data_IF_020541897649
#
_entry.id   IF_020541897649
#
_cell.length_a   1.000
_cell.length_b   1.000
_cell.length_c   1.000
_cell.angle_alpha   90.00
_cell.angle_beta   90.00
_cell.angle_gamma   90.00
#
_symmetry.space_group_name_H-M   'P 1'
#
loop_
_entity.id
_entity.type
_entity.pdbx_description
1 polymer ?
#
# COMPACT_ATOMS: atom_id res chain seq x y z
N UNK A 1 -43.19 49.21 -38.09
CA UNK A 1 -41.85 48.36 -38.75
C UNK A 1 -40.95 49.82 -38.37
N UNK A 2 -39.55 49.57 -38.22
CA UNK A 2 -39.11 48.58 -37.61
C UNK A 2 -38.39 49.06 -36.12
N UNK A 3 -37.19 47.84 -35.64
CA UNK A 3 -37.12 46.30 -35.46
C UNK A 3 -36.52 46.39 -34.25
N UNK A 4 -36.47 45.02 -33.47
CA UNK A 4 -36.50 44.64 -32.79
C UNK A 4 -34.73 43.65 -32.55
N UNK A 5 -34.20 44.17 -31.29
CA UNK A 5 -33.49 42.61 -30.49
C UNK A 5 -33.41 42.21 -29.67
N UNK A 6 -33.76 40.81 -29.77
CA UNK A 6 -33.95 40.17 -28.70
C UNK A 6 -32.63 40.14 -27.90
N UNK A 7 -32.56 40.20 -27.07
CA UNK A 7 -31.20 39.52 -26.03
C UNK A 7 -31.52 38.18 -25.43
N UNK A 8 -30.61 37.60 -26.19
CA UNK A 8 -30.75 36.16 -26.02
C UNK A 8 -29.73 35.80 -25.02
N UNK A 9 -30.44 35.38 -23.62
CA UNK A 9 -29.89 34.79 -22.30
C UNK A 9 -29.43 33.68 -22.80
N UNK A 10 -28.00 32.91 -23.78
CA UNK A 10 -27.02 31.97 -23.61
C UNK A 10 -27.03 31.50 -21.69
N UNK A 11 -27.98 30.29 -21.67
CA UNK A 11 -27.67 29.48 -20.71
C UNK A 11 -27.19 28.60 -21.33
N UNK A 12 -25.87 28.43 -20.59
CA UNK A 12 -24.71 27.14 -20.96
C UNK A 12 -24.53 26.48 -20.22
N UNK A 13 -25.64 25.31 -20.78
CA UNK A 13 -25.62 23.67 -20.40
C UNK A 13 -24.73 23.22 -20.58
N UNK A 14 -23.39 23.19 -19.81
CA UNK A 14 -22.64 22.45 -20.14
C UNK A 14 -22.79 20.97 -19.50
N UNK A 15 -23.62 19.93 -20.12
CA UNK A 15 -24.05 18.80 -20.22
C UNK A 15 -22.61 17.76 -20.49
N UNK A 16 -22.02 17.77 -20.12
CA UNK A 16 -20.58 16.64 -19.92
C UNK A 16 -21.23 15.14 -20.36
N UNK A 17 -21.35 15.02 -21.51
CA UNK A 17 -21.12 13.56 -21.62
C UNK A 17 -21.03 12.84 -20.93
N UNK A 18 -21.39 12.26 -19.40
CA UNK A 18 -20.57 11.00 -19.09
C UNK A 18 -20.91 9.88 -20.27
N UNK A 19 -19.64 9.04 -20.67
CA UNK A 19 -19.76 7.49 -21.41
C UNK A 19 -21.09 7.31 -20.57
N UNK A 20 -21.20 6.03 -21.27
CA UNK A 20 -22.78 5.19 -20.69
C UNK A 20 -21.47 4.04 -19.80
N UNK A 21 -21.69 4.47 -18.66
CA UNK A 21 -21.19 3.27 -18.00
C UNK A 21 -20.89 2.54 -17.73
N UNK A 22 -22.34 2.00 -18.06
CA UNK A 22 -22.94 0.21 -17.99
C UNK A 22 -22.00 -0.66 -18.65
N UNK A 23 -21.84 0.35 -20.09
CA UNK A 23 -21.15 -1.22 -20.87
C UNK A 23 -19.37 -1.12 -20.55
N UNK A 24 -19.17 0.11 -20.13
CA UNK A 24 -17.51 -0.61 -19.22
C UNK A 24 -17.33 -1.43 -18.04
N UNK A 25 -18.40 -0.94 -17.21
CA UNK A 25 -18.47 -2.39 -16.38
C UNK A 25 -18.45 -3.63 -16.25
N UNK A 26 -19.85 -3.24 -17.47
CA UNK A 26 -20.05 -4.79 -18.17
C UNK A 26 -18.68 -5.54 -18.51
N UNK A 27 -17.99 -4.97 -19.32
CA UNK A 27 -16.91 -5.40 -20.21
C UNK A 27 -15.92 -6.50 -19.15
N UNK A 28 -15.47 -5.62 -18.07
CA UNK A 28 -14.54 -6.18 -16.78
C UNK A 28 -15.21 -7.29 -16.36
N UNK A 29 -16.71 -7.07 -16.17
CA UNK A 29 -17.05 -8.37 -15.27
C UNK A 29 -17.41 -9.66 -16.35
N UNK A 30 -17.20 -9.47 -17.84
CA UNK A 30 -16.97 -10.50 -18.32
C UNK A 30 -15.76 -10.71 -18.71
N UNK A 31 -14.89 -10.23 -18.60
CA UNK A 31 -13.28 -10.63 -18.54
C UNK A 31 -12.91 -11.20 -17.15
N UNK A 32 -13.36 -10.93 -16.01
CA UNK A 32 -12.98 -11.66 -14.57
C UNK A 32 -13.99 -13.39 -14.88
N UNK A 33 -15.27 -12.98 -15.15
CA UNK A 33 -15.99 -14.28 -15.36
C UNK A 33 -15.78 -15.11 -16.45
N UNK A 34 -15.18 -14.58 -17.89
CA UNK A 34 -14.48 -15.76 -18.79
C UNK A 34 -13.03 -15.91 -18.19
N UNK A 35 -12.25 -15.31 -17.19
CA UNK A 35 -10.86 -16.12 -16.47
C UNK A 35 -11.46 -17.30 -16.04
N UNK A 36 -12.41 -17.94 -15.44
CA UNK A 36 -12.50 -18.73 -14.62
C UNK A 36 -13.20 -19.88 -15.40
N UNK A 37 -13.22 -20.26 -16.73
CA UNK A 37 -14.28 -21.44 -17.49
C UNK A 37 -13.10 -21.63 -18.41
N UNK A 38 -12.98 -23.12 -18.39
CA UNK A 38 -12.18 -24.05 -19.08
C UNK A 38 -13.33 -23.75 -20.55
N UNK A 39 -13.10 -23.24 -21.20
CA UNK A 39 -13.91 -23.67 -22.72
C UNK A 39 -13.52 -22.31 -23.51
N UNK A 40 -13.50 -22.91 -25.15
CA UNK A 40 -12.59 -22.81 -26.13
C UNK A 40 -12.97 -20.46 -26.42
N UNK A 41 -11.98 -20.05 -27.40
CA UNK A 41 -12.07 -18.35 -27.17
C UNK A 41 -13.38 -17.90 -28.06
N UNK A 42 -14.16 -16.82 -27.85
CA UNK A 42 -15.10 -16.30 -28.68
C UNK A 42 -13.91 -14.93 -29.60
N UNK A 43 -14.21 -15.41 -30.57
CA UNK A 43 -12.77 -14.08 -31.86
C UNK A 43 -12.97 -12.93 -30.81
N UNK A 44 -12.02 -11.87 -30.71
CA UNK A 44 -11.91 -10.49 -30.95
C UNK A 44 -12.04 -9.71 -29.91
N UNK A 45 -11.75 -10.54 -28.69
CA UNK A 45 -12.26 -9.63 -27.37
C UNK A 45 -11.20 -9.12 -26.38
N UNK A 46 -10.94 -8.32 -25.25
CA UNK A 46 -10.14 -8.00 -24.28
C UNK A 46 -9.92 -9.68 -23.37
N UNK A 47 -11.53 -10.84 -23.26
CA UNK A 47 -11.25 -12.01 -22.66
C UNK A 47 -10.68 -12.70 -23.22
N UNK A 48 -10.24 -13.13 -24.74
CA UNK A 48 -9.94 -14.21 -25.17
C UNK A 48 -8.35 -13.52 -25.18
N UNK A 49 -8.07 -12.27 -25.33
CA UNK A 49 -6.33 -11.87 -25.05
C UNK A 49 -5.76 -12.40 -24.08
N UNK A 50 -6.41 -11.91 -22.49
CA UNK A 50 -6.48 -12.70 -21.29
C UNK A 50 -5.89 -13.88 -21.36
N UNK A 51 -7.23 -14.97 -22.01
CA UNK A 51 -7.34 -16.03 -21.93
C UNK A 51 -6.14 -16.74 -22.77
N UNK A 52 -5.53 -16.04 -23.78
CA UNK A 52 -4.40 -16.40 -24.70
C UNK A 52 -3.04 -16.13 -23.99
N UNK A 53 -2.80 -14.89 -22.94
CA UNK A 53 -1.91 -14.78 -22.59
C UNK A 53 -1.58 -15.25 -21.07
N UNK A 54 -3.09 -15.97 -21.28
CA UNK A 54 -2.57 -16.92 -19.53
C UNK A 54 -2.15 -18.50 -20.10
N UNK A 55 -2.38 -18.50 -21.29
CA UNK A 55 -2.53 -19.84 -22.10
C UNK A 55 -0.91 -19.92 -22.42
N UNK A 56 -0.39 -19.09 -22.92
CA UNK A 56 1.19 -18.61 -23.52
C UNK A 56 2.13 -18.64 -22.54
N UNK A 57 1.43 -17.72 -21.36
CA UNK A 57 2.43 -17.69 -19.67
C UNK A 57 3.30 -19.59 -19.60
N UNK A 58 4.78 -19.18 -19.55
CA UNK A 58 5.00 -20.49 -19.10
C UNK A 58 5.02 -21.51 -17.51
N UNK A 59 4.28 -20.40 -17.03
CA UNK A 59 3.35 -21.12 -15.34
C UNK A 59 1.81 -20.79 -15.60
N UNK A 60 1.03 -21.17 -16.74
CA UNK A 60 -0.28 -20.39 -16.41
C UNK A 60 -1.10 -20.17 -15.02
N UNK A 61 -0.84 -21.83 -14.39
CA UNK A 61 -1.45 -21.70 -13.00
C UNK A 61 -0.91 -20.74 -11.48
N UNK A 62 0.66 -20.37 -11.88
CA UNK A 62 0.89 -19.44 -11.09
C UNK A 62 0.50 -17.96 -11.78
N UNK A 63 0.62 -17.67 -12.48
CA UNK A 63 0.24 -16.17 -13.14
C UNK A 63 -1.31 -16.06 -13.17
N UNK A 64 -1.94 -17.05 -14.26
CA UNK A 64 -3.62 -17.18 -13.97
C UNK A 64 -4.69 -16.82 -12.87
N UNK A 65 -4.11 -17.25 -11.43
CA UNK A 65 -5.03 -16.89 -10.42
C UNK A 65 -4.42 -15.74 -10.02
N UNK A 66 -3.46 -15.11 -9.69
CA UNK A 66 -3.51 -14.07 -8.90
C UNK A 66 -3.83 -12.74 -9.99
N UNK A 67 -3.61 -12.85 -11.35
CA UNK A 67 -4.27 -11.62 -12.09
C UNK A 67 -5.94 -11.64 -11.93
N UNK A 68 -6.69 -13.03 -11.85
CA UNK A 68 -7.72 -12.99 -11.79
C UNK A 68 -8.50 -12.43 -10.54
N UNK A 69 -7.54 -12.78 -9.21
CA UNK A 69 -7.96 -11.97 -7.81
C UNK A 69 -7.61 -10.55 -8.23
N UNK A 70 -6.50 -10.04 -8.73
CA UNK A 70 -6.74 -8.51 -9.45
C UNK A 70 -7.85 -8.46 -10.17
N UNK A 71 -8.20 -8.67 -10.91
CA UNK A 71 -9.17 -8.06 -11.93
C UNK A 71 -10.39 -8.42 -10.83
N UNK A 72 -10.52 -9.09 -10.24
CA UNK A 72 -11.90 -9.18 -9.44
C UNK A 72 -11.96 -8.11 -8.31
N UNK A 73 -10.94 -7.97 -7.99
CA UNK A 73 -10.86 -6.54 -6.75
C UNK A 73 -10.68 -5.34 -7.40
N UNK A 74 -10.30 -5.08 -8.73
CA UNK A 74 -10.52 -4.31 -9.72
C UNK A 74 -12.02 -3.47 -9.68
N UNK A 75 -12.65 -4.91 -10.14
CA UNK A 75 -13.81 -4.82 -10.25
C UNK A 75 -14.96 -4.57 -9.80
N UNK A 76 -14.71 -5.24 -8.26
CA UNK A 76 -14.99 -4.40 -7.00
C UNK A 76 -15.57 -3.06 -6.82
N UNK A 77 -13.84 -2.73 -6.58
CA UNK A 77 -13.41 -0.96 -6.39
C UNK A 77 -14.30 -0.24 -7.13
N UNK A 78 -14.03 -0.31 -8.70
CA UNK A 78 -15.11 0.25 -9.21
C UNK A 78 -16.83 0.03 -9.33
N UNK A 79 -17.32 -0.78 -9.14
CA UNK A 79 -18.69 -0.73 -8.75
C UNK A 79 -18.94 0.18 -7.11
N UNK A 80 -17.89 -0.15 -6.52
CA UNK A 80 -18.05 0.66 -5.11
C UNK A 80 -17.93 2.83 -5.11
N UNK A 81 -16.80 2.66 -6.29
CA UNK A 81 -16.75 4.13 -6.63
C UNK A 81 -17.88 4.61 -7.67
N UNK A 82 -18.72 3.96 -7.94
CA UNK A 82 -19.63 4.77 -9.42
C UNK A 82 -20.37 4.43 -7.85
N UNK A 83 -21.33 3.82 -6.69
CA UNK A 83 -22.25 4.37 -5.70
C UNK A 83 -21.40 5.21 -5.08
N UNK A 84 -20.51 5.75 -4.68
CA UNK A 84 -19.94 6.98 -4.22
C UNK A 84 -20.35 7.82 -4.84
N UNK A 85 -20.09 8.11 -6.15
CA UNK A 85 -20.31 9.43 -7.32
C UNK A 85 -22.07 9.06 -7.25
N UNK A 86 -23.14 8.51 -6.99
CA UNK A 86 -24.08 8.61 -6.74
C UNK A 86 -24.67 9.60 -5.41
N UNK A 87 -23.86 9.78 -4.57
CA UNK A 87 -24.02 10.14 -3.21
C UNK A 87 -23.12 11.49 -2.96
N UNK A 88 -22.37 11.79 -4.37
CA UNK A 88 -21.72 13.36 -4.56
C UNK A 88 -20.45 13.09 -3.54
N UNK A 89 -20.04 11.72 -3.36
CA UNK A 89 -18.36 11.70 -2.85
C UNK A 89 -17.53 11.48 -3.57
N UNK A 90 -17.15 12.54 -4.76
CA UNK A 90 -16.44 12.21 -5.69
C UNK A 90 -14.73 11.90 -5.31
N UNK A 91 -14.20 12.51 -4.17
CA UNK A 91 -12.78 12.06 -3.46
C UNK A 91 -12.65 10.25 -3.04
N UNK A 92 -13.85 9.87 -2.31
CA UNK A 92 -14.01 8.80 -2.28
C UNK A 92 -13.68 7.53 -3.65
N UNK A 93 -14.73 8.02 -4.34
CA UNK A 93 -14.89 7.84 -5.86
C UNK A 93 -13.45 7.48 -6.66
N UNK A 94 -12.70 8.57 -6.55
CA UNK A 94 -11.47 9.00 -7.17
C UNK A 94 -10.42 8.08 -6.61
N UNK A 95 -10.27 7.80 -5.33
CA UNK A 95 -9.64 6.94 -4.13
C UNK A 95 -10.07 5.68 -5.30
N UNK A 96 -10.81 4.84 -4.88
CA UNK A 96 -11.39 3.53 -5.30
C UNK A 96 -11.19 3.12 -6.65
N UNK A 97 -11.14 4.64 -7.47
CA UNK A 97 -11.00 4.38 -8.99
C UNK A 97 -9.30 3.37 -8.82
N UNK A 98 -8.79 4.45 -8.75
CA UNK A 98 -7.32 3.98 -8.60
C UNK A 98 -6.84 3.12 -7.96
N UNK A 99 -7.32 2.80 -7.00
CA UNK A 99 -7.08 1.36 -6.46
C UNK A 99 -7.66 0.47 -7.62
N UNK A 100 -8.10 0.47 -8.52
CA UNK A 100 -8.74 -0.75 -9.20
C UNK A 100 -7.88 -0.43 -10.50
N UNK A 101 -7.23 1.06 -11.19
CA UNK A 101 -6.17 1.02 -12.18
C UNK A 101 -4.71 0.01 -11.90
N UNK A 102 -4.70 0.37 -10.49
CA UNK A 102 -3.26 -0.60 -9.65
C UNK A 102 -3.83 -2.07 -10.26
N UNK A 103 -4.80 -2.76 -9.97
CA UNK A 103 -4.97 -4.01 -10.04
C UNK A 103 -4.98 -4.57 -11.40
N UNK A 104 -5.69 -3.30 -12.49
CA UNK A 104 -5.42 -3.91 -13.53
C UNK A 104 -3.87 -3.89 -13.98
N UNK A 105 -3.37 -3.31 -13.79
CA UNK A 105 -1.70 -2.95 -14.12
C UNK A 105 -0.83 -4.11 -13.23
N UNK A 106 -1.67 -4.44 -12.18
CA UNK A 106 -0.76 -5.74 -11.36
C UNK A 106 -0.98 -7.52 -12.65
N UNK A 107 -2.70 -6.81 -13.20
CA UNK A 107 -2.77 -8.10 -13.71
C UNK A 107 -1.87 -8.04 -15.47
N UNK A 108 -1.92 -6.86 -15.79
CA UNK A 108 -1.60 -6.73 -17.44
C UNK A 108 0.08 -7.24 -17.24
N UNK A 109 0.59 -6.88 -16.00
CA UNK A 109 2.23 -7.51 -15.89
C UNK A 109 2.48 -8.41 -15.69
N UNK A 110 1.84 -9.10 -14.77
CA UNK A 110 1.85 -10.95 -14.22
C UNK A 110 2.11 -11.59 -15.46
N UNK A 111 0.92 -11.05 -16.70
CA UNK A 111 0.80 -11.57 -17.84
C UNK A 111 1.74 -11.25 -18.81
N UNK A 112 2.51 -9.96 -18.66
CA UNK A 112 3.19 -9.28 -19.66
C UNK A 112 2.19 -8.85 -20.82
N UNK A 113 1.20 -8.95 -20.80
CA UNK A 113 0.39 -7.86 -21.58
C UNK A 113 0.93 -6.56 -21.76
N UNK A 114 1.18 -6.09 -23.50
CA UNK A 114 1.08 -4.73 -23.13
C UNK A 114 -0.04 -3.52 -22.59
N UNK A 115 -0.20 -3.17 -21.95
CA UNK A 115 -1.03 -2.19 -20.65
C UNK A 115 -2.46 -2.67 -21.23
N UNK A 116 -3.16 -3.16 -20.96
CA UNK A 116 -4.96 -3.55 -21.03
C UNK A 116 -5.39 -2.92 -21.73
N UNK A 117 -6.41 -2.60 -22.83
CA UNK A 117 -6.52 -1.51 -23.57
C UNK A 117 -7.72 -0.97 -22.47
N UNK A 118 -8.33 -1.57 -20.93
CA UNK A 118 -9.09 -0.99 -20.07
C UNK A 118 -8.26 0.18 -19.10
N UNK A 119 -6.84 -0.01 -18.96
CA UNK A 119 -5.88 1.41 -18.62
C UNK A 119 -6.50 2.90 -19.07
N UNK A 120 -6.76 2.82 -20.21
CA UNK A 120 -6.78 4.16 -20.65
C UNK A 120 -8.60 4.43 -20.40
N UNK A 121 -9.41 3.09 -19.77
CA UNK A 121 -10.41 4.16 -19.55
C UNK A 121 -10.64 4.59 -18.04
N UNK A 122 -9.87 3.34 -17.59
CA UNK A 122 -10.14 3.98 -15.48
C UNK A 122 -9.29 5.11 -15.48
N UNK A 123 -8.39 5.53 -16.31
CA UNK A 123 -7.20 6.13 -16.57
C UNK A 123 -7.78 7.81 -16.96
N UNK A 124 -8.48 7.99 -18.17
CA UNK A 124 -9.48 8.93 -19.12
C UNK A 124 -10.47 9.21 -17.35
N UNK A 125 -10.81 8.36 -16.66
CA UNK A 125 -12.31 8.11 -16.02
C UNK A 125 -10.94 8.86 -14.75
N UNK A 126 -10.37 8.83 -14.00
CA UNK A 126 -9.44 9.44 -13.29
C UNK A 126 -8.63 10.73 -13.44
N UNK A 127 -8.28 10.93 -14.95
CA UNK A 127 -8.17 12.50 -15.38
C UNK A 127 -9.55 13.47 -15.41
N UNK A 128 -11.06 12.85 -15.48
CA UNK A 128 -12.54 13.17 -15.59
C UNK A 128 -12.63 13.81 -14.13
N UNK A 129 -12.03 12.92 -12.89
CA UNK A 129 -12.00 13.52 -11.82
C UNK A 129 -11.20 14.64 -11.11
N UNK A 130 -10.28 14.06 -11.51
CA UNK A 130 -8.90 15.35 -11.51
C UNK A 130 -9.31 16.84 -11.12
N UNK A 131 -9.16 17.89 -10.23
CA UNK A 131 -9.21 18.79 -10.44
C UNK A 131 -8.46 19.28 -11.09
N UNK A 132 -8.16 20.08 -12.25
CA UNK A 132 -7.25 21.17 -13.64
C UNK A 132 -6.56 22.29 -12.68
N UNK A 133 -6.51 22.26 -10.98
CA UNK A 133 -5.51 23.15 -10.51
C UNK A 133 -5.53 22.37 -9.18
N UNK A 134 -4.68 21.90 -7.92
CA UNK A 134 -4.38 21.37 -6.55
C UNK A 134 -4.84 22.75 -5.95
N UNK A 135 -5.62 24.04 -6.40
CA UNK A 135 -6.37 24.67 -5.53
C UNK A 135 -7.36 24.41 -4.26
N UNK A 136 -7.72 23.52 -4.15
CA UNK A 136 -8.49 22.28 -3.45
C UNK A 136 -8.23 23.39 -2.22
N UNK A 137 -9.29 24.27 -1.63
CA UNK A 137 -9.06 25.03 -0.11
C UNK A 137 -9.15 23.64 0.74
N UNK A 138 -8.95 23.95 2.01
CA UNK A 138 -9.53 22.66 2.85
C UNK A 138 -10.83 22.64 3.11
N UNK A 139 -11.93 21.94 3.24
CA UNK A 139 -13.33 21.98 3.56
C UNK A 139 -12.67 21.86 5.30
N UNK A 140 -13.52 22.98 6.11
CA UNK A 140 -13.32 22.45 7.72
C UNK A 140 -14.32 21.44 7.86
N UNK A 141 -13.68 20.30 8.45
CA UNK A 141 -13.82 19.07 8.89
C UNK A 141 -15.00 18.92 10.31
N UNK A 142 -16.11 18.84 11.08
CA UNK A 142 -16.36 18.45 12.12
C UNK A 142 -15.22 17.59 12.97
N UNK A 143 -15.16 18.12 14.34
CA UNK A 143 -14.12 17.25 15.45
C UNK A 143 -15.17 16.12 16.13
N UNK A 144 -15.06 15.22 16.00
CA UNK A 144 -15.58 14.35 16.96
C UNK A 144 -14.57 12.75 16.19
N UNK A 145 -13.08 12.48 16.56
CA UNK A 145 -12.73 11.61 16.29
C UNK A 145 -12.89 10.47 17.19
N UNK A 146 -13.19 9.02 17.10
CA UNK A 146 -13.02 7.96 17.32
C UNK A 146 -11.85 7.66 17.74
N UNK A 147 -10.79 6.24 18.57
CA UNK A 147 -9.84 6.35 18.50
C UNK A 147 -10.15 4.76 17.47
N UNK A 148 -8.50 4.45 16.90
CA UNK A 148 -8.71 3.68 15.80
C UNK A 148 -8.58 2.18 16.88
N UNK A 149 -8.54 1.74 18.16
CA UNK A 149 -8.33 0.96 18.76
C UNK A 149 -9.17 0.92 19.86
N UNK A 150 -10.12 0.30 20.62
CA UNK A 150 -11.28 0.78 21.19
C UNK A 150 -10.45 0.44 22.76
N UNK A 151 -10.23 1.73 23.93
CA UNK A 151 -9.44 1.83 24.96
C UNK A 151 -9.73 0.45 25.84
N UNK A 152 -10.50 -0.48 26.10
CA UNK A 152 -10.41 -2.06 26.20
C UNK A 152 -11.14 -2.60 24.89
N UNK A 153 -10.40 -3.46 24.61
CA UNK A 153 -10.25 -4.61 23.87
C UNK A 153 -10.71 -5.80 24.33
N UNK A 154 -12.15 -6.05 24.15
CA UNK A 154 -12.40 -7.37 24.48
C UNK A 154 -12.78 -8.36 22.87
N UNK A 155 -12.13 -9.69 22.82
CA UNK A 155 -11.41 -10.47 22.11
C UNK A 155 -13.05 -11.37 21.44
N UNK A 156 -13.30 -11.13 20.49
CA UNK A 156 -14.48 -12.25 20.29
C UNK A 156 -14.04 -13.83 19.83
N UNK A 157 -12.45 -13.79 19.03
CA UNK A 157 -11.86 -14.79 19.25
C UNK A 157 -10.04 -14.76 19.78
N UNK A 158 -10.08 -16.01 20.66
CA UNK A 158 -8.64 -16.47 21.14
C UNK A 158 -7.57 -17.26 20.48
N UNK A 159 -6.51 -17.29 20.38
CA UNK A 159 -5.70 -18.38 19.86
C UNK A 159 -4.72 -18.42 20.41
N UNK A 160 -4.20 -19.56 20.95
CA UNK A 160 -3.05 -19.71 21.46
C UNK A 160 -2.54 -20.87 21.02
N UNK A 161 -1.00 -21.49 20.82
CA UNK A 161 -0.55 -22.59 21.01
C UNK A 161 -1.38 -23.39 22.15
N UNK A 162 -0.78 -24.85 21.74
CA UNK A 162 -1.70 -26.00 22.85
C UNK A 162 -0.76 -25.65 23.88
N UNK A 163 -1.24 -25.76 25.07
CA UNK A 163 -0.25 -26.05 26.10
C UNK A 163 -1.15 -26.57 27.79
N UNK A 164 -0.79 -27.98 27.71
CA UNK A 164 -1.49 -28.33 28.87
C UNK A 164 -2.18 -27.62 29.88
N UNK A 165 -1.45 -27.06 30.28
CA UNK A 165 -1.29 -26.42 31.44
C UNK A 165 -2.22 -25.09 31.73
N UNK A 166 -2.65 -24.45 30.36
CA UNK A 166 -3.21 -23.55 30.26
C UNK A 166 -5.10 -23.76 29.75
N UNK A 167 -5.67 -22.49 30.44
CA UNK A 167 -6.97 -22.97 29.40
C UNK A 167 -6.75 -22.54 27.88
N UNK A 168 -7.22 -23.50 27.22
CA UNK A 168 -7.27 -23.36 25.80
C UNK A 168 -7.84 -22.01 25.22
N UNK A 169 -6.98 -22.04 24.60
CA UNK A 169 -7.78 -20.64 23.47
C UNK A 169 -9.01 -21.38 22.51
N UNK A 170 -9.64 -19.99 21.65
CA UNK A 170 -10.32 -21.11 20.85
C UNK A 170 -9.86 -21.41 19.32
N UNK A 171 -9.04 -21.29 19.45
CA UNK A 171 -8.19 -21.56 17.89
C UNK A 171 -6.57 -21.83 18.39
N UNK A 172 -6.13 -22.84 17.45
CA UNK A 172 -4.51 -23.09 18.17
C UNK A 172 -3.94 -22.27 16.59
N UNK A 173 -4.42 -21.83 15.55
CA UNK A 173 -3.68 -20.92 14.40
C UNK A 173 -4.71 -19.74 13.89
N UNK A 174 -3.94 -19.19 13.74
CA UNK A 174 -4.54 -17.39 13.07
C UNK A 174 -5.18 -17.59 12.15
N UNK A 175 -5.22 -18.14 11.17
CA UNK A 175 -5.63 -18.54 9.70
C UNK A 175 -7.73 -19.03 10.23
N UNK A 176 -7.14 -20.13 11.00
CA UNK A 176 -9.00 -20.69 11.73
C UNK A 176 -9.69 -19.75 12.26
N UNK A 177 -9.34 -18.80 13.02
CA UNK A 177 -9.80 -17.68 13.73
C UNK A 177 -10.40 -16.52 12.63
N UNK A 178 -9.63 -16.82 11.61
CA UNK A 178 -10.03 -15.43 10.56
C UNK A 178 -11.29 -16.19 9.93
N UNK A 179 -10.90 -17.31 9.54
CA UNK A 179 -12.16 -18.12 8.89
C UNK A 179 -13.33 -18.24 9.47
N UNK A 180 -13.01 -18.43 10.73
CA UNK A 180 -14.35 -18.17 11.68
C UNK A 180 -15.10 -17.20 11.84
N UNK A 181 -14.49 -16.08 11.77
CA UNK A 181 -14.98 -14.53 11.98
C UNK A 181 -16.24 -14.45 10.99
N UNK A 182 -17.02 -13.44 10.99
CA UNK A 182 -18.52 -13.51 9.68
C UNK A 182 -17.45 -12.75 8.67
N UNK A 183 -18.15 -13.19 7.94
CA UNK A 183 -18.32 -12.15 6.19
C UNK A 183 -18.83 -10.93 6.48
N UNK A 184 -18.06 -9.62 6.05
CA UNK A 184 -18.84 -8.13 5.98
C UNK A 184 -19.14 -7.94 7.28
N UNK A 185 -18.47 -8.33 8.43
CA UNK A 185 -18.55 -7.41 9.88
C UNK A 185 -18.42 -6.16 10.27
N UNK A 186 -20.16 -5.56 10.65
CA UNK A 186 -20.20 -4.32 10.48
C UNK A 186 -19.65 -3.32 11.47
N UNK A 187 -19.06 -4.32 12.91
CA UNK A 187 -17.91 -3.78 13.79
C UNK A 187 -16.67 -4.11 13.44
N UNK A 188 -15.84 -4.24 14.99
CA UNK A 188 -14.86 -4.91 14.99
C UNK A 188 -14.65 -6.34 15.10
N UNK A 189 -13.95 -7.12 14.42
CA UNK A 189 -13.83 -8.61 14.80
C UNK A 189 -12.70 -9.16 15.28
N UNK A 190 -12.65 -8.75 16.89
CA UNK A 190 -10.82 -9.16 17.50
C UNK A 190 -10.96 -10.57 17.73
N UNK A 191 -9.60 -10.57 16.86
CA UNK A 191 -8.56 -11.77 17.51
C UNK A 191 -7.66 -11.63 18.13
N UNK A 192 -7.84 -11.64 19.81
CA UNK A 192 -6.67 -11.79 20.43
C UNK A 192 -6.08 -13.28 20.00
N UNK A 193 -4.06 -12.45 20.10
CA UNK A 193 -3.02 -13.98 19.48
C UNK A 193 -2.13 -13.95 20.83
N UNK A 194 -2.41 -14.79 21.58
CA UNK A 194 -1.25 -15.27 22.49
C UNK A 194 0.19 -15.19 22.33
N UNK A 195 1.03 -14.92 23.35
CA UNK A 195 2.30 -14.83 22.93
C UNK A 195 2.88 -16.17 22.55
N UNK A 196 3.64 -16.32 21.65
CA UNK A 196 4.24 -17.10 20.74
C UNK A 196 4.31 -16.95 18.77
N UNK A 197 5.35 -17.65 18.66
CA UNK A 197 5.72 -17.98 17.04
C UNK A 197 5.01 -18.93 16.26
N UNK A 198 3.76 -18.48 15.41
CA UNK A 198 3.31 -19.02 14.56
C UNK A 198 3.43 -19.36 13.51
N UNK A 199 3.76 -20.31 12.80
CA UNK A 199 4.58 -20.92 11.62
C UNK A 199 3.09 -21.20 10.38
N UNK A 200 2.72 -19.83 10.18
CA UNK A 200 1.97 -20.36 9.19
C UNK A 200 1.56 -18.74 7.62
N UNK A 201 0.86 -19.54 7.14
CA UNK A 201 0.37 -18.28 6.12
C UNK A 201 -0.86 -17.82 6.59
N UNK A 202 -1.17 -16.49 6.37
CA UNK A 202 -2.38 -16.04 6.81
C UNK A 202 -3.23 -15.48 5.84
N UNK A 203 -4.18 -15.66 5.34
CA UNK A 203 -4.76 -14.77 4.19
C UNK A 203 -6.64 -14.10 4.51
N UNK A 204 -6.08 -12.63 5.05
CA UNK A 204 -7.44 -12.19 4.97
C UNK A 204 -8.36 -12.06 3.92
N UNK A 205 -9.09 -13.03 3.29
CA UNK A 205 -9.87 -12.38 2.30
C UNK A 205 -10.35 -11.43 1.97
N UNK A 206 -11.31 -10.87 1.12
CA UNK A 206 -12.00 -9.43 0.88
C UNK A 206 -13.14 -9.59 1.89
N UNK A 207 -13.98 -10.62 1.69
CA UNK A 207 -15.35 -11.16 2.58
C UNK A 207 -15.05 -10.52 4.12
N UNK A 208 -13.78 -11.03 4.48
CA UNK A 208 -13.47 -10.27 5.99
C UNK A 208 -12.99 -9.80 6.44
N UNK A 209 -14.16 -8.35 6.11
CA UNK A 209 -13.84 -6.68 6.92
C UNK A 209 -13.62 -7.11 8.65
N UNK A 210 -13.34 -5.89 8.51
CA UNK A 210 -12.90 -5.07 10.05
C UNK A 210 -12.45 -6.11 11.00
N UNK A 211 -11.74 -6.80 10.45
CA UNK A 211 -11.04 -7.78 11.17
C UNK A 211 -10.03 -6.81 12.23
N UNK A 212 -9.78 -7.21 13.65
CA UNK A 212 -8.81 -6.98 13.98
C UNK A 212 -7.55 -7.83 14.94
N UNK A 213 -6.69 -7.74 14.28
CA UNK A 213 -5.83 -8.63 15.46
C UNK A 213 -4.66 -8.21 16.33
N UNK A 214 -4.27 -8.53 17.63
CA UNK A 214 -3.98 -7.94 18.50
C UNK A 214 -3.05 -9.08 19.04
N UNK A 215 -1.81 -8.48 19.22
CA UNK A 215 -1.01 -9.72 20.00
C UNK A 215 -0.69 -9.24 21.05
N UNK A 216 0.07 -10.16 21.79
CA UNK A 216 0.88 -9.58 23.23
C UNK A 216 1.91 -8.63 23.60
N UNK A 217 2.82 -8.59 22.22
CA UNK A 217 3.54 -7.48 22.03
C UNK A 217 4.48 -7.96 20.80
N UNK A 218 4.98 -6.99 20.23
CA UNK A 218 6.01 -6.99 19.27
C UNK A 218 7.39 -7.96 20.00
N UNK A 219 7.99 -9.14 18.86
CA UNK A 219 8.65 -10.06 19.09
C UNK A 219 8.10 -11.32 20.21
N UNK A 220 6.93 -10.80 21.14
CA UNK A 220 6.37 -11.91 21.85
C UNK A 220 5.08 -12.70 20.99
N UNK A 221 4.48 -11.57 20.01
CA UNK A 221 3.34 -12.79 19.27
C UNK A 221 3.97 -12.51 17.90
N UNK A 222 4.24 -13.72 17.05
CA UNK A 222 5.01 -13.59 15.83
C UNK A 222 4.63 -14.27 14.76
N UNK A 223 3.86 -14.06 13.72
CA UNK A 223 3.17 -14.70 12.41
C UNK A 223 4.39 -14.67 11.84
N UNK A 224 5.36 -16.02 11.15
CA UNK A 224 6.43 -16.24 10.63
C UNK A 224 6.08 -17.84 9.16
N UNK A 225 6.43 -17.21 8.24
CA UNK A 225 6.55 -18.00 6.93
C UNK A 225 8.12 -17.84 6.09
N UNK A 226 8.40 -18.50 5.40
CA UNK A 226 9.56 -18.28 4.53
C UNK A 226 9.70 -18.51 2.86
N UNK A 227 8.03 -17.94 2.43
CA UNK A 227 8.02 -18.32 1.04
C UNK A 227 8.60 -17.30 0.51
N UNK A 228 9.60 -17.39 -1.32
CA UNK A 228 10.26 -16.35 -1.72
C UNK A 228 9.90 -16.60 -3.02
N UNK A 229 10.64 -16.42 -3.65
CA UNK A 229 10.73 -15.83 -5.57
C UNK A 229 11.33 -17.12 -6.04
N UNK A 230 12.18 -17.44 -5.45
CA UNK A 230 13.01 -18.70 -5.69
C UNK A 230 12.47 -20.05 -5.78
N UNK A 231 10.99 -19.94 -5.56
CA UNK A 231 10.37 -21.41 -5.28
C UNK A 231 9.84 -21.20 -6.72
N UNK A 232 9.63 -22.19 -7.36
CA UNK A 232 8.89 -22.33 -8.67
C UNK A 232 7.52 -22.26 -8.28
N UNK A 233 6.84 -21.12 -9.78
CA UNK A 233 5.49 -21.14 -9.56
C UNK A 233 5.06 -20.61 -8.42
N UNK A 234 5.27 -19.77 -8.10
CA UNK A 234 5.09 -18.60 -7.03
C UNK A 234 5.54 -17.01 -7.47
N UNK A 235 4.70 -16.44 -7.71
CA UNK A 235 5.25 -14.55 -7.49
C UNK A 235 5.59 -14.17 -6.58
N UNK A 236 5.86 -12.81 -6.24
CA UNK A 236 6.56 -11.92 -5.24
C UNK A 236 5.30 -11.83 -4.68
N UNK A 237 4.06 -11.82 -5.37
CA UNK A 237 2.41 -11.34 -4.51
C UNK A 237 2.08 -12.47 -3.56
N UNK A 238 2.67 -14.03 -4.34
CA UNK A 238 2.13 -15.35 -3.59
C UNK A 238 3.30 -15.28 -2.39
N UNK A 239 4.38 -14.55 -1.99
CA UNK A 239 5.61 -14.90 -1.03
C UNK A 239 4.51 -14.49 0.48
N UNK A 240 3.81 -13.51 0.34
CA UNK A 240 3.38 -12.89 1.81
C UNK A 240 3.14 -13.95 3.06
N UNK A 241 3.88 -14.05 3.52
CA UNK A 241 3.29 -14.44 5.13
C UNK A 241 1.71 -13.52 5.57
N UNK A 242 1.58 -12.96 6.02
CA UNK A 242 0.17 -12.40 5.92
C UNK A 242 -0.48 -11.37 5.04
N UNK A 243 -0.70 -11.64 4.17
CA UNK A 243 -2.01 -11.05 3.35
C UNK A 243 -3.42 -10.70 3.68
N UNK A 244 -3.62 -9.12 3.65
CA UNK A 244 -4.88 -8.55 4.14
C UNK A 244 -5.49 -8.28 2.65
N UNK A 245 -6.43 -8.73 2.42
CA UNK A 245 -7.70 -7.96 1.11
C UNK A 245 -8.86 -7.41 1.68
N UNK A 246 -9.11 -8.20 2.98
CA UNK A 246 -10.62 -7.37 3.54
C UNK A 246 -10.30 -6.21 4.31
N UNK A 247 -11.65 -5.10 3.70
CA UNK A 247 -11.08 -3.96 4.24
C UNK A 247 -11.63 -3.68 5.22
N UNK A 248 -11.14 -2.33 6.30
CA UNK A 248 -10.88 -2.55 7.89
C UNK A 248 -10.07 -2.41 8.29
N UNK A 249 -8.95 -3.58 8.26
CA UNK A 249 -7.91 -4.07 9.02
C UNK A 249 -7.21 -3.80 9.80
N UNK A 250 -7.16 -4.14 11.12
CA UNK A 250 -6.19 -3.52 12.37
C UNK A 250 -5.14 -4.32 12.75
N UNK A 251 -4.16 -3.98 13.37
CA UNK A 251 -3.02 -5.04 13.39
C UNK A 251 -2.70 -4.32 14.77
N UNK A 252 -2.49 -4.65 16.05
CA UNK A 252 -1.07 -4.56 16.93
C UNK A 252 -0.78 -5.39 17.51
N UNK A 253 0.37 -4.42 18.85
CA UNK A 253 1.30 -5.26 19.28
C UNK A 253 1.59 -6.83 18.71
N UNK A 254 2.27 -6.56 18.09
CA UNK A 254 2.50 -8.08 16.52
C UNK A 254 3.47 -7.79 15.66
N UNK A 255 4.32 -9.42 15.34
CA UNK A 255 5.03 -9.07 14.73
C UNK A 255 5.16 -9.84 13.85
N UNK A 256 4.97 -9.61 12.12
CA UNK A 256 5.03 -10.09 10.52
C UNK A 256 6.43 -10.45 10.08
N UNK A 257 6.79 -11.87 9.60
CA UNK A 257 7.96 -12.17 9.71
C UNK A 257 8.38 -12.68 8.06
N UNK A 258 8.75 -12.63 7.67
CA UNK A 258 9.06 -13.72 6.31
C UNK A 258 10.82 -14.33 6.15
N UNK A 259 11.09 -14.90 7.53
CA UNK A 259 12.18 -15.55 6.98
C UNK A 259 13.04 -16.83 6.00
N UNK A 260 12.85 -16.43 4.94
CA UNK A 260 13.32 -17.08 3.80
C UNK A 260 14.61 -16.44 3.65
N UNK A 261 15.01 -15.31 4.05
CA UNK A 261 16.42 -14.69 4.54
C UNK A 261 17.17 -14.31 3.32
N UNK A 262 18.22 -13.86 3.59
CA UNK A 262 18.90 -13.27 2.65
C UNK A 262 19.62 -14.12 1.35
N UNK A 263 19.11 -13.28 -0.09
CA UNK A 263 19.93 -14.05 -1.07
C UNK A 263 18.30 -15.04 -1.63
N UNK A 264 17.42 -15.02 -0.81
CA UNK A 264 16.26 -15.49 -1.22
C UNK A 264 15.19 -15.18 -2.00
N UNK A 265 15.73 -13.69 -2.52
CA UNK A 265 15.00 -12.55 -3.88
C UNK A 265 13.76 -12.26 -2.46
N UNK A 266 13.20 -11.42 -3.63
CA UNK A 266 11.70 -11.13 -3.47
C UNK A 266 10.91 -11.87 -2.05
N UNK A 267 10.24 -11.91 -0.75
CA UNK A 267 9.96 -12.60 -0.01
C UNK A 267 9.39 -11.42 1.40
N UNK A 268 8.09 -11.38 0.88
CA UNK A 268 7.45 -10.46 1.77
C UNK A 268 6.77 -11.07 3.17
N UNK A 269 6.94 -10.20 4.10
CA UNK A 269 6.22 -10.10 5.04
C UNK A 269 4.67 -10.22 5.77
N UNK A 270 4.60 -8.75 4.92
CA UNK A 270 3.13 -8.32 4.72
C UNK A 270 2.67 -7.68 3.78
N UNK A 271 1.38 -7.78 3.38
CA UNK A 271 0.79 -7.47 2.61
C UNK A 271 -0.39 -7.06 2.74
N UNK A 272 -0.46 -5.86 2.16
CA UNK A 272 -2.15 -5.13 2.39
C UNK A 272 -2.92 -4.79 1.23
N UNK A 273 -3.79 -5.08 0.35
CA UNK A 273 -4.28 -4.69 -0.34
C UNK A 273 -5.89 -3.94 0.39
N UNK A 274 -6.42 -3.87 1.73
CA UNK A 274 -6.97 -3.36 2.54
C UNK A 274 -7.22 -2.21 2.36
N UNK A 275 -8.02 -1.51 1.56
CA UNK A 275 -8.41 -0.22 1.90
C UNK A 275 -8.84 0.10 3.56
N UNK A 276 -8.22 1.35 4.27
CA UNK A 276 -8.02 1.27 5.53
C UNK A 276 -8.11 1.01 6.70
N UNK A 277 -6.92 -0.05 6.32
CA UNK A 277 -5.87 -0.68 7.02
C UNK A 277 -5.16 0.48 8.36
N UNK A 278 -5.15 -0.28 9.57
CA UNK A 278 -4.60 0.82 10.58
C UNK A 278 -3.49 0.09 11.30
N UNK A 279 -2.30 -0.05 11.30
CA UNK A 279 -0.74 -0.56 12.58
C UNK A 279 -0.95 0.39 13.21
N UNK A 280 -0.33 -0.41 14.42
CA UNK A 280 -0.15 0.32 15.59
C UNK A 280 0.81 -0.65 16.70
N UNK A 281 1.82 -0.18 16.78
CA UNK A 281 3.04 -0.96 17.46
C UNK A 281 3.27 -2.37 17.10
N UNK A 282 3.43 -2.51 15.72
CA UNK A 282 3.81 -3.79 14.66
C UNK A 282 5.25 -3.57 14.31
N UNK A 283 5.54 -4.62 14.09
CA UNK A 283 6.91 -4.88 13.61
C UNK A 283 7.00 -5.98 12.12
N UNK A 284 7.62 -5.74 11.02
CA UNK A 284 7.83 -6.18 9.93
C UNK A 284 9.59 -6.45 9.82
N UNK A 285 9.28 -7.96 9.28
CA UNK A 285 11.05 -8.77 9.65
C UNK A 285 10.93 -9.43 8.20
N UNK A 286 11.96 -8.99 7.52
CA UNK A 286 12.40 -9.64 6.45
C UNK A 286 14.08 -9.16 5.87
N UNK A 287 13.78 -9.33 4.77
CA UNK A 287 14.95 -8.84 3.41
C UNK A 287 14.30 -8.21 2.49
N UNK A 288 13.99 -8.85 1.38
CA UNK A 288 13.69 -7.65 0.00
C UNK A 288 12.33 -7.89 -0.34
N UNK A 289 11.58 -7.25 -0.50
CA UNK A 289 10.05 -6.26 -0.31
C UNK A 289 9.75 -7.17 1.12
N UNK A 290 10.07 -7.12 2.07
CA UNK A 290 9.71 -6.64 3.89
C UNK A 290 8.29 -6.34 3.99
N UNK A 291 8.15 -5.28 3.10
CA UNK A 291 6.38 -4.84 3.25
C UNK A 291 5.87 -4.07 1.98
N UNK A 292 5.07 -5.09 1.77
CA UNK A 292 4.51 -4.88 0.01
C UNK A 292 2.99 -4.13 0.72
N UNK A 293 3.40 -2.72 0.66
CA UNK A 293 2.12 -1.83 0.86
C UNK A 293 1.51 -1.28 -0.63
N UNK A 294 0.36 -1.55 -1.11
CA UNK A 294 -0.26 -1.39 -1.83
C UNK A 294 -1.68 -0.10 -1.30
N UNK A 295 -2.15 -0.62 -0.47
CA UNK A 295 -3.01 0.22 0.56
C UNK A 295 -2.64 0.14 2.10
N UNK A 296 -1.78 1.04 3.00
CA UNK A 296 -1.78 0.93 4.12
C UNK A 296 -1.94 1.98 4.33
N UNK A 297 -2.66 2.62 5.80
CA UNK A 297 -2.81 4.16 6.21
C UNK A 297 -2.23 3.45 7.85
N UNK A 298 -0.77 3.94 8.20
CA UNK A 298 -0.35 3.91 9.45
C UNK A 298 -0.56 5.09 9.89
N UNK A 299 -1.59 5.20 10.29
CA UNK A 299 -1.88 5.80 11.04
C UNK A 299 -3.48 6.10 11.52
N UNK A 300 -3.80 6.25 13.02
CA UNK A 300 -5.61 5.99 13.39
C UNK A 300 -6.67 6.79 12.71
N UNK A 301 -7.18 6.74 12.43
CA UNK A 301 -8.13 7.23 11.83
C UNK A 301 -9.70 6.62 11.88
N UNK A 302 -11.03 6.83 12.27
CA UNK A 302 -12.49 6.52 11.71
C UNK A 302 -13.19 6.78 10.75
N UNK A 303 -12.48 7.70 9.80
CA UNK A 303 -12.88 8.59 8.54
C UNK A 303 -12.47 8.20 7.33
N UNK A 304 -13.19 8.07 6.15
CA UNK A 304 -12.76 7.24 5.23
C UNK A 304 -12.18 7.47 4.06
N UNK A 305 -11.25 6.98 3.00
CA UNK A 305 -11.00 6.86 1.82
C UNK A 305 -9.32 7.11 1.88
N UNK A 306 -8.87 6.74 0.45
CA UNK A 306 -7.22 7.49 0.43
C UNK A 306 -5.86 6.12 0.84
N UNK A 307 -6.07 5.61 -0.25
CA UNK A 307 -4.92 4.34 -0.67
C UNK A 307 -3.74 4.72 -0.32
N UNK A 308 -3.04 5.36 0.40
CA UNK A 308 -2.15 6.17 0.54
C UNK A 308 -1.47 5.49 1.81
N UNK A 309 -0.04 5.67 1.82
CA UNK A 309 0.45 5.00 3.24
C UNK A 309 1.40 5.78 3.27
N UNK A 310 0.83 6.58 4.82
CA UNK A 310 1.81 7.26 5.83
C UNK A 310 1.98 6.54 6.66
N UNK A 311 3.64 6.53 7.12
CA UNK A 311 4.65 6.00 8.29
C UNK A 311 4.86 6.99 9.50
N UNK A 312 3.69 7.22 10.09
CA UNK A 312 4.23 7.71 11.22
C UNK A 312 5.40 7.51 12.81
N UNK A 313 5.91 8.17 12.81
CA UNK A 313 6.72 7.77 14.21
C UNK A 313 7.12 6.34 13.94
N UNK A 314 8.16 5.59 12.71
CA UNK A 314 8.40 4.27 12.50
C UNK A 314 9.92 4.31 12.68
N UNK A 315 10.34 3.56 13.11
CA UNK A 315 11.93 3.03 12.86
C UNK A 315 12.00 2.06 11.82
N UNK A 316 12.85 1.96 10.71
CA UNK A 316 13.49 1.69 10.17
C UNK A 316 14.79 1.45 9.77
N UNK A 317 14.71 0.16 10.24
CA UNK A 317 16.19 -0.57 10.31
C UNK A 317 16.54 -1.33 9.05
N UNK A 318 17.33 -0.79 8.28
CA UNK A 318 17.78 -1.62 6.73
C UNK A 318 18.95 -3.09 7.56
N UNK A 319 18.78 -4.00 7.25
CA UNK A 319 19.87 -5.57 7.65
C UNK A 319 20.60 -5.63 6.08
N UNK A 320 21.82 -6.51 6.64
CA UNK A 320 22.92 -6.79 5.49
C UNK A 320 22.24 -7.76 4.57
N UNK A 321 22.28 -7.04 3.40
CA UNK A 321 21.94 -8.37 2.11
C UNK A 321 22.53 -9.47 2.04
N UNK A 322 22.87 -10.21 2.21
CA UNK A 322 23.73 -11.36 1.96
C UNK A 322 23.77 -11.66 0.12
N UNK A 323 24.47 -10.59 -0.42
CA UNK A 323 25.19 -10.44 -1.45
C UNK A 323 26.56 -10.55 -1.41
N UNK A 324 26.99 -11.65 -1.25
CA UNK A 324 28.75 -12.11 -1.87
C UNK A 324 29.48 -11.02 -1.88
N UNK A 325 30.76 -11.27 -1.43
CA UNK A 325 32.14 -10.31 -1.04
C UNK A 325 32.15 -9.43 -2.26
N UNK A 326 31.83 -9.73 -3.61
CA UNK A 326 31.54 -8.71 -5.06
C UNK A 326 30.77 -7.98 -4.84
N UNK A 327 29.86 -8.00 -4.10
CA UNK A 327 28.39 -7.07 -4.53
C UNK A 327 28.42 -6.35 -3.84
N UNK A 328 28.02 -4.50 -4.68
CA UNK A 328 27.40 -4.04 -3.75
C UNK A 328 26.04 -3.83 -3.19
N UNK A 329 25.37 -4.34 -2.13
CA UNK A 329 24.28 -4.23 -1.62
C UNK A 329 23.81 -2.55 -1.59
N UNK A 330 22.94 -2.44 -3.16
CA UNK A 330 22.28 -0.93 -3.04
C UNK A 330 20.94 -1.40 -2.15
N UNK A 331 21.12 -0.65 -1.09
CA UNK A 331 19.75 -1.19 -0.36
C UNK A 331 18.78 0.28 -0.53
N UNK A 332 17.30 0.36 -0.61
CA UNK A 332 16.93 1.15 -0.80
C UNK A 332 15.21 0.99 0.15
N UNK A 333 15.17 2.15 0.88
CA UNK A 333 13.70 1.93 1.73
C UNK A 333 12.47 2.09 1.05
N UNK A 334 12.46 2.97 0.00
CA UNK A 334 11.10 2.49 -0.72
C UNK A 334 11.07 2.40 -2.20
N UNK A 335 10.11 1.63 -2.92
CA UNK A 335 9.80 1.30 -4.32
C UNK A 335 8.68 2.03 -4.74
N UNK A 336 8.37 3.21 -4.80
CA UNK A 336 6.84 3.16 -5.58
C UNK A 336 6.42 3.16 -6.53
N UNK A 337 5.15 2.14 -6.61
CA UNK A 337 4.69 2.02 -7.82
C UNK A 337 3.76 2.82 -8.59
N UNK A 338 3.14 3.99 -8.27
CA UNK A 338 2.04 4.75 -8.70
C UNK A 338 2.59 4.70 -10.51
N UNK A 339 1.28 4.86 -11.09
CA UNK A 339 1.84 4.94 -12.44
C UNK A 339 0.93 5.53 -13.48
N UNK A 340 -0.30 6.24 -12.61
CA UNK A 340 -0.74 7.12 -13.78
C UNK A 340 -0.55 8.82 -12.77
N UNK A 341 -0.86 9.70 -13.66
CA UNK A 341 -0.91 10.98 -13.28
C UNK A 341 -2.26 11.59 -12.07
N UNK A 342 -3.26 10.90 -12.35
CA UNK A 342 -4.54 10.68 -11.79
C UNK A 342 -4.38 10.66 -10.74
N UNK A 343 -3.45 8.99 -10.25
CA UNK A 343 -3.36 8.62 -9.27
C UNK A 343 -2.94 9.39 -7.88
N UNK A 344 -3.91 9.57 -6.97
CA UNK A 344 -3.62 10.01 -5.58
C UNK A 344 -2.33 9.29 -4.55
N UNK A 345 -1.53 8.04 -4.84
CA UNK A 345 -0.86 7.30 -4.44
C UNK A 345 0.52 8.12 -4.08
N UNK A 346 0.84 7.59 -2.54
CA UNK A 346 2.50 7.68 -2.52
C UNK A 346 2.76 7.03 -1.13
N UNK A 347 4.07 7.16 -1.19
CA UNK A 347 4.70 6.94 0.32
C UNK A 347 5.16 8.03 1.00
N UNK A 348 4.48 8.32 2.38
CA UNK A 348 5.06 9.57 3.06
C UNK A 348 5.30 9.14 4.57
N UNK A 349 6.46 9.14 4.48
CA UNK A 349 7.12 9.06 5.95
C UNK A 349 7.30 9.69 6.92
N UNK A 350 6.62 10.39 8.17
CA UNK A 350 6.49 11.10 9.33
C UNK A 350 7.34 10.91 10.45
N UNK A 351 8.66 11.98 10.41
CA UNK A 351 8.89 11.82 11.97
C UNK A 351 9.73 10.25 12.12
N UNK A 352 9.89 9.72 11.21
CA UNK A 352 10.56 8.26 10.98
C UNK A 352 11.96 8.52 11.28
N UNK A 353 12.42 7.39 11.87
CA UNK A 353 14.11 7.16 11.92
C UNK A 353 14.44 6.14 11.13
N UNK A 354 15.31 6.77 9.60
CA UNK A 354 15.74 5.92 8.60
C UNK A 354 17.44 5.24 8.56
N UNK A 355 17.97 4.48 9.28
CA UNK A 355 19.68 3.68 9.05
C UNK A 355 19.39 2.16 9.39
N UNK A 356 20.67 1.99 9.34
CA UNK A 356 20.85 0.26 9.70
C UNK A 356 20.80 0.03 10.68
N UNK A 357 20.42 -1.22 11.10
CA UNK A 357 20.76 -2.13 12.33
C UNK A 357 22.18 -2.03 12.87
N UNK A 358 22.85 -2.34 13.66
CA UNK A 358 23.92 -2.50 14.25
C UNK A 358 24.95 -3.19 13.18
N UNK A 359 24.53 -4.27 12.87
CA UNK A 359 25.89 -5.35 11.84
C UNK A 359 25.97 -4.58 11.01
N UNK A 360 24.82 -3.67 9.51
CA UNK A 360 24.94 -3.02 8.64
C UNK A 360 25.52 -1.94 9.07
N UNK A 361 25.54 -1.16 9.98
CA UNK A 361 26.17 0.31 10.49
C UNK A 361 27.86 -0.60 10.34
N UNK A 362 27.77 -1.59 11.17
CA UNK A 362 29.36 -2.25 11.40
C UNK A 362 30.29 -2.62 10.21
N UNK A 363 29.71 -3.04 9.00
CA UNK A 363 30.04 -3.54 7.78
C UNK A 363 29.72 -2.36 6.89
N UNK A 364 28.72 -1.02 7.06
CA UNK A 364 29.23 0.19 6.37
C UNK A 364 30.87 0.78 6.72
N UNK A 365 30.93 0.35 7.96
CA UNK A 365 32.00 1.51 8.29
C UNK A 365 33.56 0.58 8.11
N UNK A 366 33.06 -0.94 7.62
CA UNK A 366 34.24 -1.64 7.23
C UNK A 366 34.23 -1.43 5.22
N UNK A 367 33.23 -0.95 4.95
CA UNK A 367 33.15 -1.38 3.40
C UNK A 367 32.05 -0.63 3.15
N UNK A 368 32.33 1.04 3.21
CA UNK A 368 31.54 1.96 2.85
C UNK A 368 30.53 1.94 1.93
N UNK A 369 31.68 2.01 0.85
CA UNK A 369 30.90 1.38 -0.68
C UNK A 369 30.10 0.07 -1.30
N UNK A 370 30.33 -0.43 -0.28
CA UNK A 370 29.46 -1.56 -0.52
C UNK A 370 28.04 -1.68 0.31
N UNK A 371 28.40 -1.29 1.45
CA UNK A 371 26.46 -1.05 1.80
C UNK A 371 26.15 0.31 1.94
N UNK A 372 25.42 0.52 1.03
CA UNK A 372 24.86 1.76 1.01
C UNK A 372 23.09 1.55 0.85
N UNK A 373 22.74 2.82 1.54
CA UNK A 373 21.15 3.31 2.08
C UNK A 373 21.02 3.89 0.64
N UNK A 374 19.88 4.17 0.15
CA UNK A 374 18.83 5.19 -0.69
C UNK A 374 17.57 5.40 0.23
N UNK A 375 17.07 6.47 0.20
CA UNK A 375 15.79 6.84 0.55
C UNK A 375 14.77 6.17 -0.56
N UNK A 376 15.07 6.07 -1.73
CA UNK A 376 14.08 5.19 -2.64
C UNK A 376 14.41 5.15 -3.79
N UNK A 377 13.65 4.27 -4.92
CA UNK A 377 14.05 4.03 -6.24
C UNK A 377 12.81 4.51 -7.21
N UNK A 378 12.31 4.55 -8.10
CA UNK A 378 11.43 5.18 -8.80
C UNK A 378 10.67 3.69 -9.31
N UNK A 379 9.59 2.76 -9.02
CA UNK A 379 9.56 1.02 -9.58
C UNK A 379 8.62 1.37 -10.89
N UNK A 380 8.27 3.09 -11.10
CA UNK A 380 6.58 3.18 -11.86
C UNK A 380 7.45 4.61 -12.05
N UNK A 381 6.60 4.80 -13.32
CA UNK A 381 6.83 6.04 -13.89
C UNK A 381 6.46 7.23 -12.84
N UNK A 382 5.28 7.34 -12.26
CA UNK A 382 4.79 8.37 -11.30
C UNK A 382 4.87 8.25 -9.91
N UNK A 383 5.92 8.00 -9.85
CA UNK A 383 6.73 6.99 -8.70
C UNK A 383 6.52 8.74 -7.54
N UNK A 384 6.07 8.55 -6.22
CA UNK A 384 5.75 9.46 -5.14
C UNK A 384 6.05 8.76 -3.77
N UNK A 385 7.06 9.63 -3.06
CA UNK A 385 7.57 9.15 -2.05
C UNK A 385 8.19 10.79 -0.97
N UNK A 386 7.57 10.91 -0.17
CA UNK A 386 7.78 12.22 0.62
C UNK A 386 8.58 11.65 1.76
N UNK A 387 9.50 12.36 2.77
CA UNK A 387 10.06 11.90 3.69
C UNK A 387 9.79 13.36 4.75
N UNK A 388 9.09 13.85 5.73
CA UNK A 388 9.04 14.94 6.51
C UNK A 388 9.27 14.73 7.75
N UNK A 389 9.98 15.74 8.55
CA UNK A 389 10.99 15.73 9.71
C UNK A 389 11.55 14.12 9.96
N UNK A 390 12.07 13.68 9.37
CA UNK A 390 12.59 12.67 9.48
C UNK A 390 13.96 12.39 9.84
N UNK A 391 14.73 11.51 10.59
CA UNK A 391 16.12 11.29 11.15
C UNK A 391 16.40 10.64 10.29
N UNK A 392 17.76 10.64 10.09
CA UNK A 392 18.13 10.41 8.65
C UNK A 392 20.34 9.86 9.16
N UNK A 393 20.04 8.31 9.69
CA UNK A 393 21.44 7.69 9.31
C UNK A 393 22.43 7.80 8.75
N UNK A 394 23.95 7.88 9.08
CA UNK A 394 25.59 7.88 8.67
C UNK A 394 25.17 6.93 7.43
N UNK A 395 24.25 6.20 7.35
CA UNK A 395 24.36 4.93 5.83
C UNK A 395 24.00 5.79 5.41
N UNK A 396 22.82 6.78 5.24
CA UNK A 396 22.47 6.91 3.61
C UNK A 396 23.39 7.85 3.14
N UNK A 397 23.07 7.85 1.74
CA UNK A 397 23.94 8.28 0.62
C UNK A 397 23.79 9.98 0.26
N UNK A 398 24.88 10.56 0.05
CA UNK A 398 24.70 11.83 -0.27
C UNK A 398 23.55 12.28 -1.44
N UNK A 399 23.54 11.57 -2.61
CA UNK A 399 22.72 11.55 -3.66
C UNK A 399 21.21 11.30 -2.92
N UNK A 400 20.65 10.24 -1.92
CA UNK A 400 19.58 10.18 -1.67
C UNK A 400 18.59 9.01 -2.14
N UNK A 401 18.50 9.15 -3.72
CA UNK A 401 17.73 8.37 -4.65
C UNK A 401 18.70 7.82 -4.93
N UNK A 402 18.33 6.14 -5.88
CA UNK A 402 18.62 5.64 -6.34
C UNK A 402 17.76 5.65 -7.93
N UNK A 403 18.51 5.76 -9.13
CA UNK A 403 18.01 5.59 -10.42
C UNK A 403 17.32 4.40 -10.43
N UNK A 404 16.35 3.85 -11.32
CA UNK A 404 15.79 2.69 -11.63
C UNK A 404 16.46 2.16 -12.69
N UNK A 405 16.50 2.62 -13.92
CA UNK A 405 17.19 2.50 -15.31
C UNK A 405 17.39 3.92 -15.80
N UNK A 406 18.95 4.37 -16.26
CA UNK A 406 18.84 5.66 -16.85
C UNK A 406 18.13 6.75 -16.64
N UNK A 407 17.14 7.29 -17.12
CA UNK A 407 16.99 8.64 -17.25
C UNK A 407 15.23 8.27 -16.83
N UNK A 408 14.84 7.15 -16.94
CA UNK A 408 13.51 6.84 -16.31
C UNK A 408 12.51 7.70 -14.79
N UNK A 409 11.49 8.19 -15.43
CA UNK A 409 10.71 8.72 -14.80
C UNK A 409 10.88 9.93 -13.94
N UNK A 410 12.52 10.54 -14.43
CA UNK A 410 12.52 11.87 -14.06
C UNK A 410 11.72 12.71 -13.94
N UNK A 411 11.21 12.89 -14.85
CA UNK A 411 10.68 14.25 -15.12
C UNK A 411 9.13 14.47 -14.86
N UNK A 412 8.10 12.70 -14.25
CA UNK A 412 7.20 12.46 -14.09
C UNK A 412 7.25 12.36 -12.33
N UNK A 413 8.37 11.97 -11.76
CA UNK A 413 7.85 10.97 -10.41
C UNK A 413 8.02 12.53 -9.39
N UNK A 414 7.79 12.68 -8.24
CA UNK A 414 7.88 13.09 -6.77
C UNK A 414 9.05 12.51 -5.94
N UNK A 415 10.35 13.00 -5.77
CA UNK A 415 10.99 12.73 -4.80
C UNK A 415 11.10 13.95 -3.78
N UNK A 416 10.57 13.68 -2.39
CA UNK A 416 10.60 15.18 -1.67
C UNK A 416 11.23 14.75 -0.19
N UNK A 417 11.73 15.97 0.16
CA UNK A 417 12.30 15.80 1.69
C UNK A 417 11.67 17.20 2.13
N UNK A 418 11.51 16.99 3.39
CA UNK A 418 11.56 18.52 4.05
C UNK A 418 11.80 18.43 5.64
N UNK A 419 12.34 19.21 6.37
CA UNK A 419 12.92 19.35 7.41
C UNK A 419 13.82 17.89 8.06
N UNK A 420 14.38 17.02 7.51
CA UNK A 420 14.94 16.09 7.63
C UNK A 420 15.97 16.40 8.51
N UNK A 421 16.64 15.37 9.24
CA UNK A 421 18.07 15.86 10.30
C UNK A 421 18.77 14.54 10.75
N UNK A 422 19.66 14.71 11.36
CA UNK A 422 20.85 13.73 11.14
C UNK A 422 21.86 14.04 10.26
N UNK A 423 22.87 12.74 10.19
CA UNK A 423 24.06 12.72 9.36
C UNK A 423 23.83 12.40 8.23
N UNK A 424 22.92 11.94 7.82
CA UNK A 424 22.18 11.23 6.30
C UNK A 424 21.79 12.55 5.50
N UNK A 425 21.23 13.64 6.32
CA UNK A 425 19.75 14.55 6.00
C UNK A 425 20.84 15.95 5.18
N UNK A 426 21.85 15.93 4.89
CA UNK A 426 22.41 17.28 3.80
C UNK A 426 21.84 16.98 3.12
N UNK A 427 20.77 17.91 2.30
CA UNK A 427 19.71 17.87 0.90
C UNK A 427 20.95 18.08 0.00
N UNK A 428 22.53 18.98 0.16
CA UNK A 428 22.66 19.95 -1.23
C UNK A 428 23.55 18.77 -2.04
N UNK A 429 23.71 17.39 -1.65
CA UNK A 429 24.11 16.83 -2.72
C UNK A 429 23.19 15.77 -3.38
N UNK A 430 22.06 15.57 -3.32
CA UNK A 430 21.11 14.90 -3.69
C UNK A 430 20.93 15.41 -5.09
N UNK A 431 20.96 14.02 -5.65
CA UNK A 431 20.60 14.51 -7.05
C UNK A 431 19.59 15.28 -7.66
N UNK A 432 19.86 15.95 -8.70
CA UNK A 432 18.93 17.21 -9.41
C UNK A 432 17.10 16.63 -9.63
N UNK A 433 17.04 15.57 -10.15
CA UNK A 433 15.89 14.84 -9.92
C UNK A 433 15.14 14.94 -8.60
N UNK A 434 15.20 15.72 -7.66
CA UNK A 434 14.84 15.09 -6.12
C UNK A 434 14.56 16.78 -5.88
N UNK A 435 13.37 16.92 -5.21
CA UNK A 435 12.54 18.26 -4.71
C UNK A 435 13.51 17.96 -3.11
N UNK A 436 13.43 19.41 -2.71
CA UNK A 436 13.02 19.53 -1.38
C UNK A 436 11.27 20.58 -1.24
N UNK A 437 10.76 19.69 -0.20
CA UNK A 437 9.66 20.54 -0.49
C UNK A 437 9.02 20.88 0.15
N UNK A 438 8.44 22.44 -0.81
CA UNK A 438 8.29 23.60 0.40
C UNK A 438 7.07 23.21 1.26
N UNK A 439 7.44 24.16 2.12
CA UNK A 439 6.09 23.83 3.62
C UNK A 439 5.02 24.01 3.53
N UNK A 440 4.49 24.27 2.54
CA UNK A 440 2.97 24.64 1.68
C UNK A 440 2.62 24.00 1.11
N UNK A 441 3.09 22.80 0.52
CA UNK A 441 3.02 21.51 0.35
C UNK A 441 2.74 20.46 1.28
N UNK A 442 4.01 20.32 2.26
CA UNK A 442 3.96 19.54 3.37
C UNK A 442 2.72 19.15 4.16
N UNK A 443 1.76 20.04 3.81
CA UNK A 443 0.29 20.26 4.61
C UNK A 443 -0.31 19.22 3.58
N UNK A 444 -0.42 19.11 2.26
CA UNK A 444 -1.22 18.38 1.00
C UNK A 444 -0.78 16.73 1.50
N UNK A 445 0.18 16.53 2.21
CA UNK A 445 0.72 15.23 2.71
C UNK A 445 0.95 14.78 4.22
N UNK A 446 -0.16 15.94 4.98
CA UNK A 446 -0.46 15.52 6.12
C UNK A 446 -1.13 14.24 6.31
N UNK A 447 -1.50 13.32 7.63
CA UNK A 447 -2.26 12.58 7.78
C UNK A 447 -3.79 13.13 7.60
N UNK A 448 -4.14 13.74 7.56
CA UNK A 448 -5.80 14.48 7.49
C UNK A 448 -5.59 14.84 6.23
N UNK A 449 -5.13 15.33 5.55
CA UNK A 449 -5.10 15.60 4.06
C UNK A 449 -4.62 14.28 2.52
N UNK A 450 -3.85 13.69 3.27
CA UNK A 450 -3.19 12.32 2.52
C UNK A 450 -4.33 11.51 2.26
N UNK A 451 -4.75 10.71 3.77
CA UNK A 451 -5.75 9.46 4.30
C UNK A 451 -6.75 10.25 4.83
N UNK A 452 -6.87 11.83 4.71
CA UNK A 452 -8.44 11.83 4.99
C UNK A 452 -8.48 11.64 6.73
N UNK A 453 -7.63 11.44 7.55
CA UNK A 453 -7.88 11.51 8.85
C UNK A 453 -8.18 12.46 9.54
N UNK A 454 -9.12 11.78 10.83
CA UNK A 454 -9.79 12.93 11.83
C UNK A 454 -9.27 13.69 12.19
N UNK A 455 -8.67 14.81 12.77
CA UNK A 455 -8.38 15.73 14.17
C UNK A 455 -8.45 15.11 15.38
N UNK A 456 -7.55 14.21 15.88
CA UNK A 456 -7.35 13.27 17.38
C UNK A 456 -6.28 12.47 17.77
N UNK A 457 -5.54 12.66 16.94
CA UNK A 457 -4.27 12.35 16.65
C UNK A 457 -2.81 12.37 17.42
N UNK A 458 -2.93 13.99 18.53
CA UNK A 458 -1.94 14.07 19.27
C UNK A 458 -2.25 13.29 20.24
N UNK A 459 -1.87 11.93 20.39
CA UNK A 459 -1.14 10.73 21.39
C UNK A 459 -0.16 12.15 22.01
N UNK A 460 -0.21 13.23 22.74
CA UNK A 460 0.49 14.00 23.96
C UNK A 460 1.25 12.90 24.98
N UNK A 461 2.28 11.80 23.84
CA UNK A 461 2.94 11.39 24.75
C UNK A 461 4.05 12.69 24.84
N UNK A 462 4.09 13.30 25.77
CA UNK A 462 5.48 14.30 26.74
C UNK A 462 6.46 13.66 26.20
N UNK A 463 7.39 14.75 25.52
CA UNK A 463 8.75 14.99 26.06
C UNK A 463 8.69 14.70 27.62
N UNK A 464 9.56 12.58 27.71
CA UNK A 464 9.95 12.81 29.32
C UNK A 464 10.98 12.33 28.80
N UNK A 465 12.14 13.69 28.67
CA UNK A 465 13.70 13.41 29.16
C UNK A 465 13.70 11.91 30.44
N UNK A 466 14.59 10.83 29.51
CA UNK A 466 15.73 10.38 30.16
C UNK A 466 16.95 10.50 29.53
N UNK A 467 17.45 11.48 29.77
CA UNK A 467 18.97 11.69 29.57
C UNK A 467 19.57 11.21 31.00
N UNK A 468 20.08 9.87 31.05
CA UNK A 468 20.85 9.09 32.35
C UNK A 468 22.02 8.22 31.52
N UNK A 469 23.22 8.98 31.50
CA UNK A 469 24.54 8.61 31.51
C UNK A 469 25.27 7.84 30.43
#
# INVERSE_FOLDING_TARGET
>A
MPRGHGGHHHAIHRRGRLLPLTAAAAALLLLALLALRPAAPPAGGPASLLRAAVAAHPSPAAYGRPCAEHLALSLRRLRAALALLEVGDVSAALHLASASLQCQYDCSHLLSLPTFRSDPLTSRFLNSLAPPSLTAAPKPFSASAAPAFPVRIRPDATVCKPNPGAKPCAYSTVQAAVDAAPNYTAGHFVIAVAAGTYKENVIIPYEKTNIVLVGEGVGATVITASRSLGIDGIGTFDTATVSVIGDGFRARDITFENNAGAGAHQAVAFRSDSDRSVLENVEFRGHQDTLYARTIAAAVSPVPYHWDTVFEECVIKTVPRAEGDQKSARNVVAANGRIDLGQTTGFVFRNCTVDGNKEFVELFHTKPQSYRLYLGRPWKEYARTLYVSCYFGTVIRPEGWLPWRGDFAFRTLYYGEFDSRGPGANCTSRVEWSNQTPEKHVKLYSVENFIQAINGLHTNYGVNQMLRS
#
